data_IF_399178438260
#
_entry.id   IF_399178438260
#
_cell.length_a   1.000
_cell.length_b   1.000
_cell.length_c   1.000
_cell.angle_alpha   90.00
_cell.angle_beta   90.00
_cell.angle_gamma   90.00
#
_symmetry.space_group_name_H-M   'P 1'
#
loop_
_entity.id
_entity.type
_entity.pdbx_description
1 polymer ?
#
# COMPACT_ATOMS: atom_id res chain seq x y z
N UNK A 1 4.20 13.09 -17.92
CA UNK A 1 4.61 14.38 -16.98
C UNK A 1 4.55 14.40 -15.51
N UNK A 2 4.85 13.48 -14.83
CA UNK A 2 4.52 13.41 -12.86
C UNK A 2 5.24 14.63 -12.40
N UNK A 3 4.70 15.31 -12.04
CA UNK A 3 4.91 16.44 -11.12
C UNK A 3 5.58 16.01 -10.14
N UNK A 4 6.75 16.03 -10.01
CA UNK A 4 7.96 15.80 -8.20
C UNK A 4 7.26 17.57 -8.01
N UNK A 5 6.36 17.48 -7.28
CA UNK A 5 6.18 18.68 -6.47
C UNK A 5 7.10 18.91 -5.10
N UNK A 6 7.84 19.70 -4.67
CA UNK A 6 9.08 18.99 -4.08
C UNK A 6 8.52 19.03 -2.80
N UNK A 7 9.10 17.88 -2.14
CA UNK A 7 8.66 17.93 -0.55
C UNK A 7 9.06 16.39 -0.04
N UNK A 8 8.37 15.05 -0.88
CA UNK A 8 9.10 14.05 -0.34
C UNK A 8 10.53 13.74 -0.75
N UNK A 9 10.82 13.73 0.41
CA UNK A 9 12.82 12.86 0.58
C UNK A 9 12.97 11.81 0.23
N UNK A 10 13.81 11.79 -0.47
CA UNK A 10 14.24 10.10 -1.33
C UNK A 10 14.03 8.71 -0.45
N UNK A 11 14.11 9.38 1.09
CA UNK A 11 14.45 8.18 1.67
C UNK A 11 12.13 7.35 2.15
N UNK A 12 11.87 8.43 2.34
CA UNK A 12 10.21 8.37 1.96
C UNK A 12 9.59 7.41 0.76
N UNK A 13 10.17 7.58 -0.41
CA UNK A 13 10.36 7.14 -1.51
C UNK A 13 11.04 5.61 -1.80
N UNK A 14 12.41 5.50 -0.78
CA UNK A 14 12.86 4.42 -0.81
C UNK A 14 11.89 3.12 0.21
N UNK A 15 11.05 4.19 1.51
CA UNK A 15 10.77 3.29 2.20
C UNK A 15 9.50 2.63 1.51
N UNK A 16 8.78 4.25 0.59
CA UNK A 16 7.63 3.67 0.31
C UNK A 16 8.00 2.08 -1.35
N UNK A 17 8.54 2.39 -1.65
CA UNK A 17 9.26 1.39 -2.68
C UNK A 17 9.61 -0.28 -2.04
N UNK A 18 10.08 -0.41 -0.70
CA UNK A 18 10.27 -1.59 0.30
C UNK A 18 8.70 -1.70 0.70
N UNK A 19 8.00 -0.75 1.10
CA UNK A 19 6.79 -1.34 1.63
C UNK A 19 5.94 -1.59 0.00
N UNK A 20 5.96 -1.09 -0.96
CA UNK A 20 5.85 -1.97 -2.19
C UNK A 20 5.91 -2.92 -2.54
N UNK A 21 7.17 -3.50 -2.39
CA UNK A 21 7.52 -5.35 -2.46
C UNK A 21 6.97 -5.93 -1.52
N UNK A 22 7.10 -5.40 0.12
CA UNK A 22 6.69 -6.48 0.95
C UNK A 22 5.16 -6.48 0.81
N UNK A 23 4.38 -5.88 0.18
CA UNK A 23 2.71 -5.49 0.14
C UNK A 23 2.75 -6.21 -0.92
N UNK A 24 3.49 -6.57 -2.04
CA UNK A 24 3.40 -7.62 -3.15
C UNK A 24 3.29 -8.83 -2.75
N UNK A 25 4.47 -9.27 -2.14
CA UNK A 25 4.76 -10.20 -1.53
C UNK A 25 3.77 -11.14 -0.67
N UNK A 26 2.91 -10.11 -0.07
CA UNK A 26 1.67 -10.52 0.64
C UNK A 26 0.54 -10.29 -0.02
N UNK A 27 0.20 -9.34 -1.14
CA UNK A 27 -0.67 -9.83 -1.77
C UNK A 27 -0.21 -9.77 -3.44
N UNK A 28 -0.22 -11.26 -3.47
CA UNK A 28 0.67 -11.15 -5.63
C UNK A 28 -0.50 -10.69 -6.76
N UNK A 29 -1.42 -10.47 -6.46
CA UNK A 29 -2.52 -9.54 -6.80
C UNK A 29 -2.28 -7.56 -6.87
N UNK A 30 -1.59 -7.74 -6.05
CA UNK A 30 -1.16 -5.39 -6.53
C UNK A 30 -0.11 -5.73 -7.40
N UNK A 31 -0.62 -4.86 -8.40
CA UNK A 31 0.46 -4.65 -9.61
C UNK A 31 1.41 -3.43 -8.91
N UNK A 32 3.04 -3.40 -9.23
CA UNK A 32 3.19 -2.65 -9.26
C UNK A 32 3.02 -0.96 -8.96
N UNK A 33 1.81 -0.41 -10.40
CA UNK A 33 0.81 0.15 -10.63
C UNK A 33 0.01 0.59 -9.22
N UNK A 34 -0.56 -0.46 -8.76
CA UNK A 34 -1.73 -0.44 -7.60
C UNK A 34 -0.49 -0.04 -6.32
N UNK A 35 0.65 -0.56 -5.71
CA UNK A 35 1.24 0.41 -5.15
C UNK A 35 1.79 1.34 -4.74
N UNK A 36 1.90 1.85 -6.29
CA UNK A 36 2.17 3.53 -6.61
C UNK A 36 1.75 4.05 -5.76
N UNK A 37 0.35 3.61 -6.96
CA UNK A 37 -1.08 4.78 -6.04
C UNK A 37 -1.85 4.28 -4.77
N UNK A 38 -1.46 3.67 -3.98
CA UNK A 38 -1.64 2.90 -2.43
C UNK A 38 -0.49 4.09 -1.85
N UNK A 39 -1.25 5.35 -1.56
CA UNK A 39 -0.59 6.02 -0.40
C UNK A 39 -1.16 6.28 1.20
N UNK A 40 -2.07 5.00 1.03
CA UNK A 40 -2.31 4.99 2.55
C UNK A 40 -3.11 3.89 2.83
N UNK A 41 -3.25 2.91 4.29
CA UNK A 41 -3.77 1.78 4.23
C UNK A 41 -5.45 1.85 3.97
N UNK A 42 -5.89 3.12 4.31
CA UNK A 42 -6.71 2.71 3.52
C UNK A 42 -7.40 2.26 1.81
N UNK A 43 -6.45 3.17 1.60
CA UNK A 43 -6.48 2.58 0.10
C UNK A 43 -6.02 1.35 -0.36
N UNK A 44 -4.96 0.26 0.28
CA UNK A 44 -5.22 -0.91 0.64
C UNK A 44 -5.80 -1.89 0.64
N UNK A 45 -6.60 -1.39 2.01
CA UNK A 45 -7.72 -2.01 2.34
C UNK A 45 -8.78 -2.20 1.33
N UNK A 46 -9.05 -1.13 0.60
CA UNK A 46 -10.11 -0.95 -0.21
C UNK A 46 -9.42 -1.77 -1.52
N UNK A 47 -8.82 -1.97 -2.22
CA UNK A 47 -7.83 -2.57 -3.08
C UNK A 47 -7.88 -4.17 -2.68
N UNK A 48 -7.70 -4.72 -1.29
CA UNK A 48 -7.52 -5.91 -0.77
C UNK A 48 -8.83 -6.47 -0.76
N UNK A 49 -9.98 -5.39 -0.18
CA UNK A 49 -11.75 -5.85 -0.27
C UNK A 49 -12.06 -6.08 -1.72
N UNK A 50 -11.89 -5.26 -2.64
CA UNK A 50 -12.25 -5.32 -3.64
C UNK A 50 -11.77 -6.57 -4.44
N UNK A 51 -10.27 -6.86 -4.73
CA UNK A 51 -9.61 -8.13 -5.00
C UNK A 51 -9.78 -9.34 -4.40
N UNK A 52 -9.70 -9.69 -3.25
CA UNK A 52 -10.18 -10.84 -2.62
C UNK A 52 -11.87 -11.21 -2.26
N UNK A 53 -12.74 -10.05 -2.58
CA UNK A 53 -13.85 -10.61 -2.36
C UNK A 53 -14.17 -10.03 -0.25
N UNK A 54 -13.61 -9.57 -0.18
CA UNK A 54 -13.43 -9.92 1.63
C UNK A 54 -14.49 -8.66 2.01
N UNK A 55 -14.74 -9.13 3.26
CA UNK A 55 -15.63 -7.85 4.02
C UNK A 55 -14.63 -6.73 3.88
N UNK A 56 -14.97 -5.39 4.53
CA UNK A 56 -14.36 -4.09 4.67
C UNK A 56 -13.71 -4.47 6.28
N UNK A 57 -14.42 -5.22 7.16
CA UNK A 57 -13.78 -5.47 8.35
C UNK A 57 -12.18 -6.10 7.89
N UNK A 58 -12.67 -6.93 7.36
CA UNK A 58 -11.39 -8.12 7.93
C UNK A 58 -10.65 -7.60 6.47
N UNK A 59 -10.56 -7.07 5.42
CA UNK A 59 -9.63 -6.20 4.68
C UNK A 59 -8.80 -5.50 5.23
N UNK A 60 -9.58 -4.19 5.82
CA UNK A 60 -8.91 -3.82 7.03
C UNK A 60 -8.38 -3.92 8.32
N UNK A 61 -8.41 -4.76 8.96
CA UNK A 61 -7.71 -5.67 10.03
C UNK A 61 -6.63 -6.70 9.24
N UNK A 62 -6.66 -7.20 8.15
CA UNK A 62 -5.37 -7.85 7.60
C UNK A 62 -4.59 -6.82 7.41
N UNK A 63 -4.52 -5.35 6.56
CA UNK A 63 -4.36 -4.22 6.30
C UNK A 63 -3.44 -3.54 7.37
N UNK A 64 -4.67 -3.47 8.68
CA UNK A 64 -3.94 -2.70 9.50
C UNK A 64 -2.62 -3.27 10.44
N UNK A 65 -3.25 -5.05 10.53
CA UNK A 65 -2.01 -6.28 11.11
C UNK A 65 -0.73 -6.00 9.91
N UNK A 66 -0.84 -5.70 8.73
CA UNK A 66 0.50 -5.47 7.68
C UNK A 66 1.02 -4.35 8.69
N UNK A 67 0.41 -2.94 8.45
CA UNK A 67 0.64 -1.81 8.67
C UNK A 67 0.99 -1.62 10.37
N UNK A 68 0.39 -2.34 11.10
CA UNK A 68 1.23 -2.34 12.66
C UNK A 68 2.34 -2.71 12.82
N UNK A 69 3.54 -1.89 12.30
CA UNK A 69 4.88 -1.81 12.93
C UNK A 69 5.50 -1.13 11.50
N UNK A 70 4.93 -1.14 10.66
CA UNK A 70 5.16 0.02 9.56
C UNK A 70 4.33 1.30 9.34
N UNK A 71 5.76 2.13 10.14
CA UNK A 71 5.48 3.80 9.85
C UNK A 71 5.05 3.84 8.12
N UNK A 72 4.04 4.34 7.83
CA UNK A 72 3.83 4.67 6.05
C UNK A 72 4.31 6.17 6.52
#
# INVERSE_FOLDING_TARGET
MFGYQGGESDETVARKRSYATEARERWPFLTRFDVTTIHNEQQLATMVRDRLGLRKDQADADVHRWTEGKRF
#
